data_IF_480942695043
#
_entry.id   IF_480942695043
#
_cell.length_a   1.000
_cell.length_b   1.000
_cell.length_c   1.000
_cell.angle_alpha   90.00
_cell.angle_beta   90.00
_cell.angle_gamma   90.00
#
_symmetry.space_group_name_H-M   'P 1'
#
loop_
_entity.id
_entity.type
_entity.pdbx_description
1 polymer ?
#
# COMPACT_ATOMS: atom_id res chain seq x y z
N UNK A 1 7.33 -66.82 -33.58
CA UNK A 1 8.01 -65.77 -33.10
C UNK A 1 7.09 -64.62 -32.46
N UNK A 2 7.38 -64.83 -30.91
CA UNK A 2 6.74 -63.51 -30.11
C UNK A 2 7.39 -62.79 -30.33
N UNK A 3 7.24 -61.26 -30.51
CA UNK A 3 7.34 -59.95 -29.24
C UNK A 3 5.85 -59.57 -29.04
N UNK A 4 5.12 -59.66 -28.28
CA UNK A 4 4.92 -58.46 -27.49
C UNK A 4 5.59 -56.91 -27.10
N UNK A 5 5.03 -55.83 -27.64
CA UNK A 5 5.51 -54.48 -27.61
C UNK A 5 4.90 -54.12 -26.15
N UNK A 6 5.53 -54.26 -25.14
CA UNK A 6 4.54 -53.57 -23.96
C UNK A 6 4.45 -51.90 -23.80
N UNK A 7 3.68 -51.53 -23.89
CA UNK A 7 3.08 -50.68 -22.67
C UNK A 7 3.69 -49.86 -21.47
N UNK A 8 4.50 -48.87 -21.85
CA UNK A 8 5.19 -48.22 -20.59
C UNK A 8 4.79 -46.55 -20.86
N UNK A 9 3.21 -46.58 -19.83
CA UNK A 9 2.83 -45.42 -19.34
C UNK A 9 4.24 -45.75 -18.35
N UNK A 10 4.49 -44.15 -19.51
CA UNK A 10 5.28 -43.21 -17.82
C UNK A 10 3.80 -42.56 -16.86
N UNK A 11 3.95 -43.36 -15.85
CA UNK A 11 2.78 -42.79 -14.74
C UNK A 11 4.18 -41.53 -14.45
N UNK A 12 3.33 -40.46 -14.77
CA UNK A 12 3.80 -39.35 -14.07
C UNK A 12 3.70 -39.26 -12.21
N UNK A 13 4.12 -39.71 -11.11
CA UNK A 13 4.01 -39.43 -10.40
C UNK A 13 3.54 -38.04 -10.11
N UNK A 14 2.61 -37.66 -9.37
CA UNK A 14 2.55 -36.05 -8.60
C UNK A 14 3.42 -35.87 -7.89
N UNK A 15 4.15 -35.22 -7.96
CA UNK A 15 5.45 -34.86 -7.14
C UNK A 15 4.60 -34.38 -5.64
N UNK A 16 4.71 -35.12 -4.89
CA UNK A 16 3.56 -34.60 -3.26
C UNK A 16 4.63 -33.89 -2.77
N UNK A 17 4.17 -32.53 -2.59
CA UNK A 17 5.01 -31.41 -2.53
C UNK A 17 6.06 -31.21 -0.83
N UNK A 18 7.05 -31.37 -0.49
CA UNK A 18 7.54 -31.37 0.82
C UNK A 18 6.52 -31.06 1.53
N UNK A 19 6.31 -31.75 2.47
CA UNK A 19 5.73 -31.82 4.03
C UNK A 19 5.55 -30.23 4.21
N UNK A 20 4.03 -29.56 4.54
CA UNK A 20 4.36 -28.17 5.06
C UNK A 20 4.34 -27.28 4.02
N UNK A 21 4.36 -27.63 2.78
CA UNK A 21 4.58 -26.47 1.35
C UNK A 21 3.44 -26.26 1.17
N UNK A 22 2.43 -27.09 1.28
CA UNK A 22 0.81 -27.01 0.59
C UNK A 22 -0.06 -26.04 1.86
N UNK A 23 -0.51 -25.48 1.44
CA UNK A 23 -1.87 -25.22 2.52
C UNK A 23 -2.97 -26.26 2.57
N UNK A 24 -3.64 -25.68 3.54
CA UNK A 24 -4.75 -26.71 3.76
C UNK A 24 -5.85 -26.18 2.94
N UNK A 25 -6.91 -27.01 2.32
CA UNK A 25 -8.13 -26.74 1.98
C UNK A 25 -8.93 -25.50 2.52
N UNK A 26 -9.21 -24.12 1.97
CA UNK A 26 -9.80 -23.14 2.55
C UNK A 26 -10.86 -23.22 3.66
N UNK A 27 -11.93 -24.32 3.46
CA UNK A 27 -12.62 -24.92 4.36
C UNK A 27 -12.07 -25.38 6.02
N UNK A 28 -10.85 -25.41 5.98
CA UNK A 28 -9.99 -26.13 7.25
C UNK A 28 -9.18 -24.66 7.93
N UNK A 29 -9.37 -23.20 7.02
CA UNK A 29 -8.52 -21.88 7.50
C UNK A 29 -8.50 -21.58 8.59
N UNK A 30 -9.97 -22.06 9.49
CA UNK A 30 -10.54 -21.41 10.62
C UNK A 30 -9.85 -22.12 11.38
N UNK A 31 -10.05 -23.29 11.25
CA UNK A 31 -9.00 -24.43 12.69
C UNK A 31 -7.85 -24.17 12.74
N UNK A 32 -7.08 -24.06 11.58
CA UNK A 32 -6.11 -23.91 10.80
C UNK A 32 -5.09 -22.63 11.55
N UNK A 33 -5.39 -21.36 11.20
CA UNK A 33 -4.79 -20.00 11.17
C UNK A 33 -5.69 -19.63 12.24
N UNK A 34 -5.12 -19.30 13.40
CA UNK A 34 -5.51 -18.87 14.48
C UNK A 34 -5.87 -17.50 14.14
N UNK A 35 -6.46 -16.80 13.59
CA UNK A 35 -6.72 -15.54 13.13
C UNK A 35 -7.09 -14.08 14.06
N UNK A 36 -6.29 -13.56 14.31
CA UNK A 36 -6.60 -12.55 14.97
C UNK A 36 -7.90 -11.76 14.19
N UNK A 37 -8.54 -10.90 15.39
CA UNK A 37 -9.56 -10.45 15.14
C UNK A 37 -8.92 -8.66 15.33
N UNK A 38 -7.69 -8.66 15.45
CA UNK A 38 -6.86 -7.22 15.82
C UNK A 38 -7.39 -6.63 14.75
N UNK A 39 -6.18 -7.11 13.89
CA UNK A 39 -5.72 -6.35 12.38
C UNK A 39 -7.11 -6.66 11.56
N UNK A 40 -8.14 -6.99 11.43
CA UNK A 40 -9.61 -7.19 10.59
C UNK A 40 -8.97 -7.92 9.03
N UNK A 41 -7.43 -7.81 9.22
CA UNK A 41 -6.63 -8.55 7.94
C UNK A 41 -7.26 -9.63 7.38
N UNK A 42 -8.04 -9.54 6.00
CA UNK A 42 -8.24 -10.56 4.91
C UNK A 42 -7.09 -11.23 4.37
N UNK A 43 -7.35 -12.31 3.51
CA UNK A 43 -6.09 -12.57 3.44
C UNK A 43 -6.46 -13.60 1.83
N UNK A 44 -5.40 -13.61 0.73
CA UNK A 44 -5.99 -14.52 -0.44
C UNK A 44 -6.09 -15.67 0.04
N UNK A 45 -7.16 -16.30 -0.55
CA UNK A 45 -7.44 -17.84 -0.69
C UNK A 45 -7.47 -18.40 -1.66
N UNK A 46 -7.69 -17.64 -3.18
CA UNK A 46 -7.98 -18.53 -4.62
C UNK A 46 -6.87 -18.57 -5.24
N UNK A 47 -6.50 -19.86 -5.52
CA UNK A 47 -5.07 -20.05 -6.67
C UNK A 47 -5.37 -19.34 -7.59
N UNK A 48 -6.31 -19.33 -8.77
CA UNK A 48 -6.15 -18.84 -9.82
C UNK A 48 -5.94 -17.22 -9.68
N UNK A 49 -6.86 -16.71 -8.72
CA UNK A 49 -6.41 -15.20 -8.31
C UNK A 49 -4.93 -14.70 -7.73
N UNK A 50 -4.55 -15.62 -7.04
CA UNK A 50 -3.30 -15.53 -7.01
C UNK A 50 -1.93 -15.70 -7.77
N UNK A 51 -2.20 -16.58 -8.93
CA UNK A 51 -1.71 -17.03 -9.89
C UNK A 51 -1.28 -16.07 -10.92
N UNK A 52 -2.82 -15.12 -11.05
CA UNK A 52 -3.02 -13.92 -12.38
C UNK A 52 -2.33 -12.57 -11.61
N UNK A 53 -2.40 -12.36 -10.12
CA UNK A 53 -1.45 -11.81 -9.14
C UNK A 53 -0.60 -11.69 -9.47
N UNK A 54 0.30 -12.78 -9.26
CA UNK A 54 1.85 -12.84 -9.41
C UNK A 54 2.17 -12.81 -10.60
N UNK A 55 1.25 -13.26 -12.05
CA UNK A 55 2.20 -12.88 -13.01
C UNK A 55 1.58 -10.79 -13.56
N UNK A 56 0.65 -10.21 -12.98
CA UNK A 56 0.24 -8.97 -13.28
C UNK A 56 1.49 -8.33 -12.26
N UNK A 57 2.09 -8.54 -11.19
CA UNK A 57 3.23 -8.07 -10.38
C UNK A 57 4.71 -8.27 -10.80
N UNK A 58 4.77 -9.68 -11.54
CA UNK A 58 6.11 -9.89 -12.00
C UNK A 58 5.76 -10.11 -13.19
N UNK A 59 5.16 -9.61 -14.47
CA UNK A 59 5.15 -10.04 -15.81
C UNK A 59 6.17 -10.58 -16.60
N UNK A 60 6.13 -11.53 -17.44
CA UNK A 60 6.70 -11.85 -18.15
C UNK A 60 8.00 -10.80 -18.90
N UNK A 61 9.31 -11.57 -19.17
CA UNK A 61 10.12 -10.62 -19.13
C UNK A 61 10.73 -9.87 -17.72
N UNK A 62 10.17 -9.88 -16.85
CA UNK A 62 10.77 -9.54 -15.53
C UNK A 62 11.85 -10.37 -15.42
N UNK A 63 13.22 -9.99 -14.65
CA UNK A 63 14.02 -10.78 -14.58
C UNK A 63 14.81 -10.19 -13.11
N UNK A 64 15.62 -11.17 -12.42
CA UNK A 64 16.14 -10.71 -11.08
C UNK A 64 15.42 -9.99 -9.94
N UNK A 65 14.01 -10.15 -10.08
CA UNK A 65 13.18 -8.97 -9.45
C UNK A 65 13.34 -9.66 -7.12
N UNK A 66 13.66 -8.44 -6.33
CA UNK A 66 13.58 -8.57 -5.57
C UNK A 66 12.30 -8.46 -4.81
N UNK A 67 11.69 -9.55 -3.92
CA UNK A 67 10.14 -9.26 -3.81
C UNK A 67 10.07 -8.90 -2.48
N UNK A 68 9.58 -7.58 -2.21
CA UNK A 68 9.44 -7.33 -0.43
C UNK A 68 7.71 -7.79 -0.29
N UNK A 69 7.16 -8.79 0.02
CA UNK A 69 6.01 -9.25 0.22
C UNK A 69 5.83 -8.88 1.71
N UNK A 70 5.10 -7.84 2.43
CA UNK A 70 4.36 -7.64 3.60
C UNK A 70 3.17 -8.16 3.81
N UNK A 71 2.82 -8.62 4.98
CA UNK A 71 1.90 -9.67 5.44
C UNK A 71 1.25 -10.63 4.94
N UNK A 72 2.28 -11.15 4.60
CA UNK A 72 1.99 -12.12 3.98
C UNK A 72 1.23 -13.30 3.85
N UNK A 73 0.43 -13.28 5.28
CA UNK A 73 -0.38 -14.23 5.92
C UNK A 73 -0.08 -15.66 5.72
N UNK A 74 -0.79 -16.52 5.52
CA UNK A 74 -0.28 -17.84 4.97
C UNK A 74 0.66 -18.26 4.12
N UNK A 75 0.57 -16.85 2.99
CA UNK A 75 1.40 -17.12 2.10
C UNK A 75 1.11 -17.52 0.63
N UNK A 76 -0.30 -17.29 0.13
CA UNK A 76 -0.69 -18.35 -1.15
C UNK A 76 -0.70 -17.09 -2.12
N UNK A 77 -0.13 -16.10 -2.12
CA UNK A 77 0.37 -15.00 -3.03
C UNK A 77 2.09 -15.33 -2.99
N UNK A 78 2.38 -15.44 -2.24
CA UNK A 78 4.02 -16.63 -1.94
C UNK A 78 4.18 -17.14 -2.90
N UNK A 79 2.98 -18.73 -2.42
CA UNK A 79 3.51 -19.84 -3.58
C UNK A 79 3.13 -19.11 -5.04
N UNK A 80 2.12 -18.36 -5.41
CA UNK A 80 1.87 -18.09 -6.71
C UNK A 80 3.16 -17.35 -7.11
N UNK A 81 4.18 -16.65 -6.24
CA UNK A 81 5.24 -15.58 -6.61
C UNK A 81 6.38 -16.99 -7.43
N UNK A 82 6.48 -17.82 -6.21
CA UNK A 82 7.36 -19.00 -6.22
C UNK A 82 7.05 -19.85 -7.78
N UNK A 83 6.37 -19.68 -8.41
CA UNK A 83 6.02 -20.60 -9.45
C UNK A 83 6.03 -20.04 -10.62
N UNK A 84 6.09 -19.21 -10.73
CA UNK A 84 6.68 -17.98 -11.53
C UNK A 84 8.22 -18.77 -11.87
N UNK A 85 8.87 -18.32 -13.25
CA UNK A 85 9.79 -18.65 -13.73
C UNK A 85 11.02 -18.36 -12.92
N UNK A 86 11.30 -19.29 -12.41
CA UNK A 86 12.59 -19.19 -11.38
C UNK A 86 13.66 -17.31 -11.59
N UNK A 87 14.13 -17.20 -13.11
CA UNK A 87 14.83 -16.06 -13.04
C UNK A 87 14.00 -14.71 -13.58
N UNK A 88 12.58 -14.88 -12.74
CA UNK A 88 11.74 -13.60 -12.63
C UNK A 88 12.29 -12.91 -11.31
N UNK A 89 12.37 -13.97 -10.28
CA UNK A 89 12.46 -13.54 -9.11
C UNK A 89 14.02 -14.16 -8.29
N UNK A 90 14.66 -13.38 -8.16
CA UNK A 90 16.17 -13.42 -7.49
C UNK A 90 15.74 -14.14 -6.02
N UNK A 91 15.02 -13.53 -5.29
CA UNK A 91 14.64 -13.08 -3.94
C UNK A 91 13.54 -12.52 -3.60
N UNK A 92 12.63 -13.30 -2.35
CA UNK A 92 11.35 -13.30 -1.79
C UNK A 92 11.54 -13.25 -0.47
N UNK A 93 10.86 -12.17 0.29
CA UNK A 93 11.36 -11.64 1.44
C UNK A 93 9.76 -11.44 1.69
N UNK A 94 9.50 -12.34 3.01
CA UNK A 94 8.46 -12.51 3.33
C UNK A 94 8.23 -11.75 4.77
N UNK A 95 7.34 -11.00 4.99
CA UNK A 95 7.51 -9.54 6.68
C UNK A 95 6.08 -10.38 6.74
N UNK A 96 6.39 -11.56 8.12
CA UNK A 96 5.10 -11.87 8.64
C UNK A 96 4.93 -11.79 10.23
N UNK A 97 4.04 -11.13 11.19
CA UNK A 97 4.05 -11.05 12.65
C UNK A 97 3.54 -12.27 13.07
N UNK A 98 2.78 -13.03 12.68
CA UNK A 98 1.83 -13.65 13.27
C UNK A 98 2.15 -14.89 13.22
N UNK A 99 3.13 -15.92 14.27
CA UNK A 99 3.55 -16.67 14.36
C UNK A 99 2.62 -18.32 13.66
N UNK A 100 1.19 -18.17 13.50
CA UNK A 100 0.72 -19.01 13.37
C UNK A 100 0.34 -19.26 11.56
N UNK A 101 1.04 -18.30 10.90
CA UNK A 101 1.11 -18.12 9.42
C UNK A 101 2.60 -17.85 9.19
N UNK A 102 3.43 -17.82 10.09
CA UNK A 102 5.12 -18.47 9.79
C UNK A 102 5.20 -19.64 9.83
N UNK A 103 4.48 -20.51 10.90
CA UNK A 103 4.56 -21.95 10.88
C UNK A 103 4.01 -22.63 9.06
N UNK A 104 3.24 -21.66 8.36
CA UNK A 104 3.29 -22.44 7.29
C UNK A 104 4.02 -21.65 6.01
N UNK A 105 5.02 -20.26 6.62
CA UNK A 105 5.80 -19.68 5.53
C UNK A 105 7.24 -20.41 6.02
N UNK A 106 7.68 -20.97 6.84
CA UNK A 106 8.83 -21.15 7.80
C UNK A 106 9.28 -22.50 6.28
N UNK A 107 8.86 -23.75 6.22
CA UNK A 107 8.62 -24.68 5.36
C UNK A 107 8.86 -24.30 3.75
N UNK A 108 8.84 -23.19 3.66
CA UNK A 108 9.05 -22.70 2.49
C UNK A 108 10.07 -22.24 1.90
N UNK A 109 10.85 -21.48 3.16
CA UNK A 109 12.67 -21.28 2.99
C UNK A 109 13.34 -22.20 3.09
N UNK A 110 12.87 -23.62 4.11
CA UNK A 110 13.80 -24.90 3.72
C UNK A 110 13.64 -25.25 2.71
N UNK A 111 13.02 -25.02 1.39
CA UNK A 111 12.83 -25.97 0.17
C UNK A 111 13.28 -24.90 -0.82
N UNK A 112 13.14 -23.95 -0.67
CA UNK A 112 13.62 -22.53 -2.07
C UNK A 112 14.00 -21.57 -1.21
N UNK A 113 15.69 -21.25 -1.91
CA UNK A 113 17.02 -20.85 -1.36
C UNK A 113 15.93 -19.13 -2.08
N UNK A 114 15.27 -18.51 -2.13
CA UNK A 114 14.86 -17.53 -2.86
C UNK A 114 14.22 -16.89 -1.80
N UNK A 115 13.41 -18.05 -0.94
CA UNK A 115 13.04 -17.36 0.48
C UNK A 115 13.40 -16.98 1.83
N UNK A 116 12.62 -15.73 1.93
CA UNK A 116 13.71 -15.03 3.52
C UNK A 116 12.30 -14.71 4.22
N UNK A 117 12.35 -14.97 5.29
CA UNK A 117 11.08 -14.93 6.07
C UNK A 117 11.83 -13.83 7.20
N UNK A 118 11.00 -12.70 7.73
CA UNK A 118 11.14 -11.55 8.03
C UNK A 118 10.14 -11.66 9.82
N UNK A 119 10.25 -12.18 10.46
CA UNK A 119 8.98 -12.51 11.42
C UNK A 119 8.90 -10.96 12.48
N UNK A 120 8.52 -9.77 11.73
CA UNK A 120 8.29 -8.53 12.59
C UNK A 120 6.99 -7.96 12.02
N UNK A 121 6.49 -6.85 12.19
CA UNK A 121 5.35 -6.34 11.58
C UNK A 121 6.12 -5.18 10.74
N UNK A 122 5.65 -5.45 9.32
CA UNK A 122 5.23 -4.42 8.39
C UNK A 122 5.49 -2.74 8.82
N UNK A 123 4.67 -2.34 9.48
CA UNK A 123 4.09 -1.24 9.99
C UNK A 123 5.34 -0.31 10.97
N UNK A 124 6.25 -0.89 11.12
CA UNK A 124 7.22 -0.12 12.04
C UNK A 124 8.50 0.08 11.09
N UNK A 125 9.17 0.99 10.77
CA UNK A 125 10.36 1.39 10.18
C UNK A 125 11.01 0.33 10.63
N UNK A 126 11.51 0.30 12.13
CA UNK A 126 13.00 -0.70 12.51
C UNK A 126 12.85 -1.83 11.74
N UNK A 127 11.39 -2.48 11.48
CA UNK A 127 11.84 -3.81 10.85
C UNK A 127 12.57 -3.36 9.64
N UNK A 128 12.31 -2.49 8.71
CA UNK A 128 13.21 -2.20 8.33
C UNK A 128 14.78 -1.83 8.00
N UNK A 129 15.13 -1.16 8.71
CA UNK A 129 16.55 -1.27 9.67
C UNK A 129 17.17 -2.22 9.60
N UNK A 130 16.59 -3.18 10.70
CA UNK A 130 16.86 -4.96 10.97
C UNK A 130 16.91 -4.97 9.72
N UNK A 131 16.13 -5.23 8.97
CA UNK A 131 16.66 -5.75 7.63
C UNK A 131 17.69 -5.22 6.46
N UNK A 132 18.54 -4.25 7.11
CA UNK A 132 19.03 -3.60 6.31
C UNK A 132 20.47 -4.28 7.03
N UNK A 133 20.80 -4.27 8.71
CA UNK A 133 21.61 -4.66 9.31
C UNK A 133 21.46 -6.10 9.30
N UNK A 134 20.62 -6.73 9.04
CA UNK A 134 20.73 -8.05 9.01
C UNK A 134 21.28 -8.69 7.63
N UNK A 135 21.60 -7.67 6.69
CA UNK A 135 22.05 -8.16 5.23
C UNK A 135 20.70 -8.87 4.53
N UNK A 136 19.51 -8.65 5.30
CA UNK A 136 18.18 -9.15 4.00
C UNK A 136 18.22 -8.41 3.12
N UNK A 137 18.50 -7.17 2.85
CA UNK A 137 18.49 -6.28 2.05
C UNK A 137 20.02 -6.02 1.17
N UNK A 138 20.34 -7.55 1.44
CA UNK A 138 22.18 -7.44 0.48
C UNK A 138 21.65 -7.82 -1.00
N UNK A 139 22.28 -7.58 -1.62
CA UNK A 139 22.14 -6.99 -3.53
C UNK A 139 20.99 -6.15 -3.84
N UNK A 140 20.12 -5.22 -3.00
CA UNK A 140 19.37 -4.12 -3.30
C UNK A 140 20.43 -3.26 -3.79
N UNK A 141 20.52 -2.93 -5.17
CA UNK A 141 21.39 -1.97 -5.82
C UNK A 141 20.54 -0.55 -5.94
N UNK A 142 21.24 0.58 -5.33
CA UNK A 142 20.63 1.51 -5.54
C UNK A 142 20.51 1.91 -7.29
N UNK A 143 18.95 2.26 -7.71
CA UNK A 143 18.86 2.98 -9.45
C UNK A 143 18.46 4.67 -9.55
N UNK A 144 18.84 4.88 -10.62
CA UNK A 144 18.50 6.31 -10.83
C UNK A 144 16.72 6.61 -10.82
N UNK A 145 16.64 7.72 -10.24
CA UNK A 145 15.21 8.14 -9.80
C UNK A 145 14.07 8.27 -11.33
N UNK A 146 15.08 8.32 -11.86
CA UNK A 146 14.40 8.56 -13.50
C UNK A 146 13.41 7.67 -13.87
N UNK A 147 13.93 6.12 -13.68
CA UNK A 147 13.44 5.42 -14.07
C UNK A 147 13.05 4.22 -12.93
N UNK A 148 11.55 3.36 -13.05
CA UNK A 148 11.39 2.56 -12.33
C UNK A 148 12.14 1.63 -12.01
N UNK A 149 12.49 1.28 -10.49
CA UNK A 149 13.49 0.55 -10.12
C UNK A 149 13.04 -0.79 -10.94
N UNK A 150 14.11 -1.31 -11.20
CA UNK A 150 13.80 -2.56 -12.40
C UNK A 150 14.07 -3.59 -11.37
N UNK A 151 14.77 -4.24 -10.47
CA UNK A 151 14.94 -5.22 -9.26
C UNK A 151 13.90 -5.35 -8.14
N UNK A 152 13.60 -4.17 -7.59
CA UNK A 152 13.45 -3.96 -6.34
C UNK A 152 11.52 -3.49 -6.05
N UNK A 153 10.58 -4.47 -5.57
CA UNK A 153 9.34 -4.29 -5.77
C UNK A 153 8.63 -4.67 -4.40
N UNK A 154 7.88 -3.67 -3.90
CA UNK A 154 7.28 -4.12 -2.73
C UNK A 154 5.68 -4.17 -3.22
N UNK A 155 5.04 -5.27 -2.10
CA UNK A 155 4.01 -6.12 -2.62
C UNK A 155 3.46 -6.12 -1.35
N UNK A 156 2.17 -5.82 -0.84
CA UNK A 156 1.38 -6.03 0.51
C UNK A 156 -0.08 -5.96 0.33
N UNK A 157 -0.88 -6.97 1.85
CA UNK A 157 -2.31 -7.53 1.74
C UNK A 157 -1.93 -6.31 2.61
N UNK A 158 -3.03 -5.03 2.53
CA UNK A 158 -3.06 -4.36 4.03
C UNK A 158 -4.17 -4.92 4.78
N UNK A 159 -3.69 -4.29 6.05
CA UNK A 159 -4.79 -4.68 6.93
C UNK A 159 -6.55 -3.39 6.63
N UNK A 160 -7.38 -4.36 6.85
CA UNK A 160 -8.53 -3.23 6.83
C UNK A 160 -8.69 -2.55 8.18
N UNK A 161 -8.15 -1.75 8.42
CA UNK A 161 -8.36 -0.78 10.21
C UNK A 161 -7.00 0.29 9.60
N UNK A 162 -7.79 1.14 10.80
CA UNK A 162 -7.23 2.18 10.56
C UNK A 162 -5.31 2.79 10.37
N UNK A 163 -4.79 0.74 10.78
CA UNK A 163 -3.49 0.59 10.84
C UNK A 163 -3.02 0.36 9.27
N UNK A 164 -3.54 -0.27 8.36
CA UNK A 164 -3.59 -0.24 7.26
C UNK A 164 -3.67 1.17 6.34
N UNK A 165 -4.56 2.17 6.91
CA UNK A 165 -4.50 3.42 6.47
C UNK A 165 -3.42 4.44 6.44
N UNK A 166 -2.77 4.42 7.76
CA UNK A 166 -1.40 4.98 8.14
C UNK A 166 -0.40 4.13 7.69
N UNK A 167 -0.78 3.12 7.57
CA UNK A 167 0.67 2.76 6.44
C UNK A 167 0.82 2.63 5.39
N UNK A 168 -0.18 2.85 4.01
CA UNK A 168 -0.47 3.38 3.00
C UNK A 168 -0.07 4.98 3.16
N UNK A 169 -0.89 5.72 3.97
CA UNK A 169 -0.33 6.95 4.30
C UNK A 169 1.60 7.24 4.53
N UNK A 170 1.92 6.73 4.79
CA UNK A 170 3.09 6.66 5.46
C UNK A 170 3.84 6.34 4.72
N UNK A 171 3.65 5.39 3.82
CA UNK A 171 4.62 4.91 2.29
C UNK A 171 4.77 5.92 1.18
N UNK A 172 3.71 6.58 1.39
CA UNK A 172 3.45 7.27 0.59
C UNK A 172 4.23 9.19 0.78
N UNK A 173 4.05 9.18 1.92
CA UNK A 173 4.63 10.54 2.83
C UNK A 173 6.09 9.80 2.86
N UNK A 174 6.76 8.53 2.79
CA UNK A 174 8.18 8.47 2.62
C UNK A 174 8.98 9.15 0.94
N UNK A 175 8.13 9.26 0.39
CA UNK A 175 8.67 9.71 -1.45
C UNK A 175 8.89 10.62 -1.74
N UNK A 176 8.72 11.62 -1.11
CA UNK A 176 9.22 12.92 -1.60
C UNK A 176 10.98 13.38 -0.86
N UNK A 177 10.93 12.44 0.24
CA UNK A 177 12.41 12.53 1.07
C UNK A 177 13.49 11.47 0.53
N UNK A 178 12.72 10.68 -0.33
CA UNK A 178 13.45 9.46 -0.57
C UNK A 178 13.98 8.37 0.63
N UNK A 179 12.65 8.33 1.32
CA UNK A 179 13.20 7.86 3.02
C UNK A 179 12.49 6.20 2.59
N UNK A 180 12.74 5.31 3.42
CA UNK A 180 12.70 3.84 3.14
C UNK A 180 13.30 3.35 2.15
N UNK A 181 12.24 2.54 1.44
CA UNK A 181 12.85 1.89 -0.18
C UNK A 181 13.38 2.70 -1.05
N UNK A 182 12.49 3.90 -0.90
CA UNK A 182 13.03 5.08 -2.03
C UNK A 182 14.30 5.82 -1.96
N UNK A 183 15.12 5.10 -1.23
CA UNK A 183 16.46 5.46 -1.08
C UNK A 183 17.16 4.80 -2.42
N UNK A 184 16.67 3.49 -2.66
CA UNK A 184 17.16 2.55 -3.63
C UNK A 184 16.53 3.18 -5.08
N UNK A 185 16.01 4.32 -5.24
CA UNK A 185 15.30 4.57 -6.63
C UNK A 185 13.46 4.26 -6.68
N UNK A 186 13.23 4.92 -7.54
CA UNK A 186 11.87 4.72 -7.59
C UNK A 186 10.81 3.32 -8.19
N UNK A 187 11.16 2.66 -6.75
CA UNK A 187 10.44 1.38 -6.58
C UNK A 187 8.50 1.25 -6.56
N UNK A 188 8.54 0.36 -7.55
CA UNK A 188 6.53 0.73 -7.56
C UNK A 188 6.40 -0.55 -6.35
N UNK A 189 5.09 0.23 -5.62
CA UNK A 189 4.38 -0.75 -4.59
C UNK A 189 2.83 -1.42 -5.14
N UNK A 190 2.89 -2.48 -5.35
CA UNK A 190 1.49 -3.09 -5.49
C UNK A 190 0.31 -3.37 -4.23
N UNK A 191 -0.44 -2.97 -4.22
CA UNK A 191 -1.06 -2.84 -2.63
C UNK A 191 -2.64 -3.29 -2.63
N UNK A 192 -2.97 -4.52 -1.96
CA UNK A 192 -4.53 -5.05 -2.14
C UNK A 192 -4.98 -4.49 -1.31
N UNK A 193 -6.06 -3.44 -1.14
CA UNK A 193 -6.55 -2.90 -0.20
C UNK A 193 -7.96 -3.13 -0.44
N UNK A 194 -9.18 -2.46 0.63
CA UNK A 194 -10.77 -2.13 0.61
C UNK A 194 -11.03 -1.42 -0.75
N UNK A 195 -12.14 -1.61 -1.43
CA UNK A 195 -12.80 -0.58 -2.41
C UNK A 195 -12.92 0.94 -2.03
N UNK A 196 -13.07 0.86 -0.63
CA UNK A 196 -13.65 2.50 -0.04
C UNK A 196 -12.11 3.33 0.12
N UNK A 197 -10.52 2.51 0.34
CA UNK A 197 -9.30 2.69 0.30
C UNK A 197 -8.98 3.08 -1.00
N UNK A 198 -9.11 2.36 -1.81
CA UNK A 198 -8.73 2.28 -3.14
C UNK A 198 -8.62 3.56 -3.84
N UNK A 199 -10.27 3.96 -3.32
CA UNK A 199 -11.16 5.06 -4.07
C UNK A 199 -10.89 6.26 -3.48
N UNK A 200 -10.30 6.58 -2.12
CA UNK A 200 -10.07 7.24 -1.12
C UNK A 200 -8.38 8.09 -2.07
N UNK A 201 -7.49 6.69 -2.29
CA UNK A 201 -6.15 6.96 -3.21
C UNK A 201 -6.21 7.57 -4.57
N UNK A 202 -7.04 7.08 -5.14
CA UNK A 202 -7.67 7.44 -6.60
C UNK A 202 -8.73 8.36 -7.04
N UNK A 203 -9.36 8.38 -6.24
CA UNK A 203 -10.49 9.87 -6.44
C UNK A 203 -10.09 10.95 -7.09
N UNK A 204 -10.78 11.34 -8.22
CA UNK A 204 -9.91 12.43 -9.19
C UNK A 204 -10.65 13.75 -8.47
N UNK A 205 -10.01 15.14 -9.19
CA UNK A 205 -10.49 16.51 -8.53
C UNK A 205 -12.24 16.62 -8.96
N UNK A 206 -13.11 16.92 -8.17
CA UNK A 206 -14.66 17.12 -7.76
C UNK A 206 -14.70 16.13 -7.01
N UNK A 207 -14.04 14.79 -7.05
CA UNK A 207 -15.17 13.06 -6.93
C UNK A 207 -15.08 13.69 -4.80
N UNK A 208 -16.75 13.34 -4.61
CA UNK A 208 -17.08 13.21 -3.19
C UNK A 208 -15.80 12.46 -1.61
N UNK A 209 -15.50 11.39 -2.78
CA UNK A 209 -14.37 10.33 -2.05
C UNK A 209 -13.44 11.27 -1.92
N UNK A 210 -13.01 12.01 -2.30
CA UNK A 210 -11.55 12.33 -2.24
C UNK A 210 -11.28 13.40 -1.57
N UNK A 211 -9.71 12.72 -0.74
CA UNK A 211 -9.51 12.73 0.79
C UNK A 211 -8.08 13.30 1.15
N UNK A 212 -7.88 13.87 1.84
CA UNK A 212 -6.32 13.89 2.20
C UNK A 212 -5.45 13.16 1.95
N UNK A 213 -5.37 11.63 2.06
CA UNK A 213 -4.57 10.91 1.43
C UNK A 213 -4.41 10.37 0.13
N UNK A 214 -5.32 10.57 -0.51
CA UNK A 214 -5.94 10.94 -2.30
C UNK A 214 -4.64 12.25 -2.33
N UNK A 215 -5.19 13.57 -2.02
CA UNK A 215 -4.24 14.55 -2.49
C UNK A 215 -2.65 14.50 -2.32
N UNK A 216 -2.30 13.80 -0.98
CA UNK A 216 -1.17 13.67 -1.06
C UNK A 216 -0.69 12.71 -2.25
N UNK A 217 -1.23 11.28 -2.00
CA UNK A 217 -0.65 10.07 -3.06
C UNK A 217 -0.37 10.21 -4.39
N UNK A 218 -1.98 11.64 -5.04
CA UNK A 218 -1.66 11.94 -6.46
C UNK A 218 -0.13 12.67 -6.29
N UNK A 219 -0.20 13.89 -5.71
CA UNK A 219 0.81 14.96 -5.58
C UNK A 219 2.29 14.01 -5.57
N UNK A 220 2.57 12.91 -4.88
CA UNK A 220 3.75 11.91 -5.35
C UNK A 220 3.94 10.73 -5.95
N UNK A 221 2.63 10.39 -6.74
CA UNK A 221 3.11 9.05 -7.35
C UNK A 221 1.53 9.06 -8.26
N UNK A 222 1.60 7.92 -9.52
CA UNK A 222 0.64 7.65 -10.11
C UNK A 222 0.22 5.83 -9.75
N UNK A 223 -0.86 6.18 -9.88
CA UNK A 223 -1.64 4.91 -9.29
C UNK A 223 -2.37 4.29 -10.64
N UNK A 224 -2.31 3.38 -10.40
CA UNK A 224 -2.43 2.37 -11.78
C UNK A 224 -3.77 1.15 -10.78
N UNK A 225 -4.52 0.85 -12.00
CA UNK A 225 -5.49 -0.26 -11.21
C UNK A 225 -5.19 -1.71 -12.40
N UNK A 226 -4.08 -2.98 -12.26
CA UNK A 226 -4.03 -3.82 -13.45
C UNK A 226 -5.12 -4.94 -12.69
N UNK A 227 -5.90 -4.97 -12.32
CA UNK A 227 -6.93 -5.88 -11.87
C UNK A 227 -8.06 -5.78 -12.07
N UNK A 228 -9.21 -5.44 -12.82
CA UNK A 228 -10.46 -4.92 -13.07
C UNK A 228 -10.98 -5.82 -11.44
N UNK A 229 -12.26 -4.82 -11.22
CA UNK A 229 -13.10 -4.86 -9.70
C UNK A 229 -13.79 -6.26 -9.82
N UNK A 230 -14.44 -6.79 -10.82
CA UNK A 230 -15.10 -7.89 -11.49
C UNK A 230 -14.22 -9.16 -11.15
N UNK A 231 -12.64 -9.85 -11.40
CA UNK A 231 -12.25 -10.37 -11.08
C UNK A 231 -11.82 -10.82 -9.52
N UNK A 232 -12.08 -9.82 -8.57
CA UNK A 232 -11.79 -10.37 -7.33
C UNK A 232 -13.31 -10.41 -6.38
N UNK A 233 -14.66 -10.14 -7.29
CA UNK A 233 -15.51 -10.26 -6.70
C UNK A 233 -16.23 -11.96 -7.38
N UNK A 234 -17.12 -12.05 -6.18
CA UNK A 234 -17.35 -11.71 -4.70
C UNK A 234 -16.17 -11.92 -4.13
N UNK A 235 -15.66 -10.83 -3.33
CA UNK A 235 -14.86 -11.08 -2.34
C UNK A 235 -14.70 -12.04 -1.55
N UNK A 236 -15.44 -12.84 -1.07
CA UNK A 236 -15.19 -13.72 -0.28
C UNK A 236 -15.06 -14.95 -1.04
N UNK A 237 -15.00 -15.10 -2.35
CA UNK A 237 -14.38 -16.27 -3.03
C UNK A 237 -12.75 -16.10 -3.44
N UNK A 238 -12.66 -14.77 -2.76
CA UNK A 238 -11.00 -14.34 -3.50
C UNK A 238 -10.59 -14.32 -2.36
N UNK A 239 -10.81 -13.72 -1.24
CA UNK A 239 -10.08 -13.73 0.06
C UNK A 239 -10.61 -14.35 1.25
N UNK A 240 -10.18 -14.77 2.43
CA UNK A 240 -10.44 -15.48 3.14
C UNK A 240 -10.91 -14.23 4.39
N UNK A 241 -11.76 -14.23 5.10
CA UNK A 241 -11.83 -14.03 6.65
C UNK A 241 -12.53 -14.96 7.49
N UNK A 242 -12.19 -15.10 8.95
CA UNK A 242 -12.85 -15.63 9.84
C UNK A 242 -14.35 -15.48 10.40
N UNK A 243 -15.09 -16.62 9.70
CA UNK A 243 -16.78 -15.98 9.87
C UNK A 243 -17.03 -16.79 11.03
N UNK A 244 -17.68 -15.86 12.40
CA UNK A 244 -17.91 -16.71 13.14
C UNK A 244 -19.46 -17.80 13.23
N UNK A 245 -19.27 -19.19 13.41
CA UNK A 245 -20.53 -20.01 13.74
C UNK A 245 -21.45 -19.32 14.31
N UNK A 246 -22.88 -19.37 14.33
CA UNK A 246 -24.20 -19.11 15.35
C UNK A 246 -23.85 -20.56 16.17
N UNK A 247 -23.76 -20.03 17.41
CA UNK A 247 -24.31 -21.03 18.40
C UNK A 247 -25.31 -21.93 18.93
N UNK A 248 -26.39 -21.37 18.39
CA UNK A 248 -27.56 -21.79 18.14
C UNK A 248 -28.01 -22.53 17.04
N UNK A 249 -27.60 -22.21 15.91
CA UNK A 249 -28.23 -22.50 14.15
C UNK A 249 -27.09 -23.60 14.18
N UNK A 250 -25.75 -23.76 14.38
CA UNK A 250 -24.60 -23.80 13.40
C UNK A 250 -24.44 -22.87 11.80
N UNK A 251 -25.16 -22.48 11.70
CA UNK A 251 -24.98 -21.63 10.18
C UNK A 251 -23.60 -20.16 10.29
N UNK A 252 -23.14 -20.19 9.21
CA UNK A 252 -22.00 -19.22 9.24
C UNK A 252 -22.90 -17.84 9.37
N UNK A 253 -22.60 -17.04 10.14
CA UNK A 253 -23.23 -16.07 10.21
C UNK A 253 -21.67 -15.39 9.08
N UNK A 254 -22.40 -14.88 8.00
CA UNK A 254 -21.53 -14.05 6.75
C UNK A 254 -21.12 -12.72 7.78
N UNK A 255 -19.58 -12.87 7.70
CA UNK A 255 -19.18 -11.35 8.28
C UNK A 255 -19.28 -10.29 7.38
N UNK A 256 -19.92 -9.75 6.98
CA UNK A 256 -20.10 -8.05 6.79
C UNK A 256 -18.48 -7.80 6.41
N UNK A 257 -17.19 -7.87 7.37
CA UNK A 257 -16.21 -7.79 6.58
C UNK A 257 -15.80 -8.98 5.74
N UNK A 258 -16.01 -10.05 5.63
CA UNK A 258 -15.59 -11.25 5.06
C UNK A 258 -16.33 -10.53 3.36
N UNK A 259 -17.35 -10.18 3.11
CA UNK A 259 -18.13 -9.53 2.19
C UNK A 259 -17.87 -8.11 1.42
N UNK A 260 -16.49 -8.02 2.29
CA UNK A 260 -16.25 -6.09 1.98
C UNK A 260 -15.33 -6.21 0.57
N UNK A 261 -15.82 -5.55 -0.35
CA UNK A 261 -14.74 -6.10 -1.52
C UNK A 261 -13.26 -5.71 -1.34
N UNK A 262 -12.36 -6.03 -1.88
CA UNK A 262 -10.89 -5.68 -2.00
C UNK A 262 -10.44 -5.19 -3.93
N UNK A 263 -9.74 -4.37 -3.64
CA UNK A 263 -9.42 -3.93 -4.76
C UNK A 263 -7.46 -3.58 -4.33
N UNK A 264 -7.03 -4.07 -6.17
CA UNK A 264 -5.70 -4.03 -6.17
C UNK A 264 -5.24 -2.58 -6.70
N UNK A 265 -3.95 -1.14 -6.18
CA UNK A 265 -4.23 -0.55 -6.54
C UNK A 265 -2.33 -0.58 -6.94
N UNK A 266 -1.83 -0.18 -7.96
CA UNK A 266 0.02 -0.28 -7.65
C UNK A 266 -0.03 1.47 -7.37
N UNK A 267 0.84 1.72 -6.96
CA UNK A 267 1.56 3.08 -6.94
C UNK A 267 2.67 3.41 -7.29
N UNK A 268 3.09 4.18 -8.39
CA UNK A 268 4.56 4.22 -8.74
C UNK A 268 4.38 5.51 -8.20
N UNK A 269 5.98 6.03 -7.69
CA UNK A 269 6.41 7.15 -7.26
C UNK A 269 6.60 8.23 -8.48
N UNK A 270 5.90 9.43 -8.64
CA UNK A 270 6.36 10.46 -9.73
C UNK A 270 8.08 10.20 -9.89
N UNK A 271 8.50 10.96 -10.97
CA UNK A 271 9.38 11.38 -11.55
C UNK A 271 9.61 12.79 -10.45
N UNK A 272 9.03 13.68 -11.11
CA UNK A 272 9.12 15.18 -10.63
C UNK A 272 7.60 15.00 -9.79
N UNK A 273 7.30 14.72 -8.97
CA UNK A 273 6.23 14.83 -7.46
C UNK A 273 6.24 16.68 -7.42
N UNK A 274 5.42 16.56 -7.20
CA UNK A 274 4.48 18.00 -6.84
C UNK A 274 5.17 18.36 -4.97
N UNK A 275 4.85 17.46 -4.38
CA UNK A 275 5.97 17.48 -2.99
C UNK A 275 7.42 17.71 -2.96
N UNK A 276 7.62 18.74 -2.97
CA UNK A 276 9.55 18.98 -3.23
C UNK A 276 9.79 18.15 -1.40
N UNK A 277 11.08 18.12 -1.51
CA UNK A 277 12.17 17.55 0.08
C UNK A 277 11.66 18.41 0.80
N UNK A 278 11.63 17.73 2.00
CA UNK A 278 11.53 18.89 2.94
C UNK A 278 10.01 19.89 3.10
N UNK A 279 9.41 19.98 1.85
CA UNK A 279 7.83 20.63 2.15
C UNK A 279 6.82 19.72 2.59
N UNK A 280 7.09 18.56 2.90
CA UNK A 280 5.98 17.66 3.20
C UNK A 280 5.06 18.51 4.72
N UNK A 281 5.86 18.78 5.68
CA UNK A 281 4.99 19.76 6.37
C UNK A 281 3.75 20.54 6.19
N UNK A 282 4.43 21.81 5.53
CA UNK A 282 3.94 22.93 4.63
C UNK A 282 2.74 21.91 3.92
N UNK A 283 2.63 20.41 3.00
CA UNK A 283 1.87 20.07 2.06
C UNK A 283 0.40 19.54 3.43
N UNK A 284 1.22 19.04 4.36
CA UNK A 284 0.16 18.08 5.29
C UNK A 284 -0.39 19.15 6.73
N UNK A 285 0.12 20.38 6.73
CA UNK A 285 -0.24 21.12 7.16
C UNK A 285 -1.97 21.99 6.36
N UNK A 286 -1.28 22.58 5.03
CA UNK A 286 -1.90 22.89 4.54
C UNK A 286 -3.63 22.06 4.16
N UNK A 287 -3.16 21.00 3.58
CA UNK A 287 -4.32 19.61 3.28
C UNK A 287 -5.24 19.39 3.90
N UNK A 288 -4.40 19.48 5.98
CA UNK A 288 -5.28 19.02 6.49
C UNK A 288 -6.55 19.94 7.14
N UNK A 289 -6.17 21.53 6.89
CA UNK A 289 -6.48 22.40 7.00
C UNK A 289 -7.98 22.64 6.11
N UNK A 290 -7.44 22.49 5.14
CA UNK A 290 -8.51 23.10 3.79
C UNK A 290 -9.41 22.00 3.62
N UNK A 291 -9.23 20.73 3.78
CA UNK A 291 -10.03 19.19 3.35
C UNK A 291 -10.71 19.42 4.56
N UNK A 292 -10.83 19.74 5.82
CA UNK A 292 -12.24 20.03 6.76
C UNK A 292 -12.73 20.68 6.03
N UNK A 293 -12.81 21.44 4.91
CA UNK A 293 -13.82 21.95 4.51
C UNK A 293 -14.23 22.00 2.98
N UNK A 294 -13.67 20.78 2.60
CA UNK A 294 -13.37 20.43 0.71
C UNK A 294 -14.30 20.46 -0.18
N UNK A 295 -15.56 21.11 0.55
CA UNK A 295 -16.93 21.79 -0.05
C UNK A 295 -16.79 22.97 -0.27
N UNK A 296 -16.20 23.69 0.70
CA UNK A 296 -16.37 25.50 0.35
C UNK A 296 -15.46 25.71 -0.32
N UNK A 297 -15.63 27.16 -1.44
CA UNK A 297 -14.90 27.25 -2.07
C UNK A 297 -13.28 28.38 -1.62
N UNK A 298 -12.50 27.74 -2.18
CA UNK A 298 -10.70 28.40 -1.36
C UNK A 298 -10.99 29.47 -0.85
N UNK A 299 -11.15 31.02 -1.60
CA UNK A 299 -11.43 31.88 -1.34
C UNK A 299 -12.29 32.51 0.26
N UNK A 300 -13.42 31.10 0.52
CA UNK A 300 -13.98 31.37 2.00
C UNK A 300 -13.03 30.77 2.62
N UNK A 301 -12.39 29.71 2.60
CA UNK A 301 -11.97 28.86 3.56
C UNK A 301 -10.40 28.86 3.65
N UNK A 302 -9.72 29.63 3.48
CA UNK A 302 -7.98 29.78 3.47
C UNK A 302 -8.00 30.36 4.58
N UNK A 303 -9.00 31.26 5.35
CA UNK A 303 -8.71 31.89 6.09
C UNK A 303 -8.52 30.73 7.83
N UNK A 304 -8.71 29.58 7.36
CA UNK A 304 -8.30 28.16 7.91
C UNK A 304 -6.87 28.04 8.26
N UNK A 305 -5.63 28.84 7.82
CA UNK A 305 -4.54 28.31 7.37
C UNK A 305 -3.90 29.25 8.90
N UNK A 306 -4.95 30.60 9.28
CA UNK A 306 -4.33 31.34 10.06
C UNK A 306 -4.24 32.93 9.71
N UNK A 307 -4.58 33.66 10.68
CA UNK A 307 -4.86 34.81 10.57
C UNK A 307 -4.05 35.87 9.57
N UNK A 308 -4.50 36.38 8.82
CA UNK A 308 -3.87 36.86 7.40
C UNK A 308 -3.85 36.09 6.22
N UNK A 309 -4.51 35.00 6.39
CA UNK A 309 -4.36 33.92 4.89
C UNK A 309 -5.11 34.53 4.19
N UNK A 310 -6.21 35.24 3.97
CA UNK A 310 -6.75 35.78 2.45
C UNK A 310 -6.32 36.77 1.77
N UNK A 311 -4.77 37.52 2.61
CA UNK A 311 -3.88 37.65 2.05
C UNK A 311 -3.11 37.22 0.87
N UNK A 312 -3.19 35.61 0.90
CA UNK A 312 -2.56 34.66 -0.18
C UNK A 312 -3.55 34.72 -1.43
N UNK A 313 -4.53 35.10 -1.38
CA UNK A 313 -5.44 35.05 -2.11
C UNK A 313 -5.17 36.02 -3.77
N UNK A 314 -4.68 37.15 -3.17
CA UNK A 314 -3.93 38.51 -4.27
C UNK A 314 -2.64 37.49 -5.09
N UNK A 315 -1.88 36.84 -4.58
CA UNK A 315 -0.54 36.15 -5.05
C UNK A 315 -1.46 34.69 -5.72
N UNK A 316 -2.18 34.23 -5.45
CA UNK A 316 -2.60 32.98 -5.88
C UNK A 316 -3.73 33.43 -7.13
N UNK A 317 -4.18 34.55 -7.45
CA UNK A 317 -4.82 35.37 -8.76
C UNK A 317 -4.45 36.03 -9.01
N UNK A 318 -2.71 36.45 -9.40
CA UNK A 318 -2.07 37.99 -9.66
C UNK A 318 -2.26 37.71 -11.15
N UNK A 319 -2.75 38.67 -12.12
CA UNK A 319 -3.04 38.08 -13.28
C UNK A 319 -1.16 38.46 -14.25
N UNK A 320 -0.20 38.54 -13.49
CA UNK A 320 1.38 38.79 -14.18
C UNK A 320 1.54 37.45 -13.92
N UNK A 321 0.78 36.76 -13.21
CA UNK A 321 1.61 35.16 -13.49
C UNK A 321 0.89 34.56 -14.77
N UNK A 322 1.97 33.39 -15.10
CA UNK A 322 1.23 32.45 -16.07
C UNK A 322 -0.14 31.90 -15.89
N UNK A 323 -0.96 31.61 -16.54
CA UNK A 323 -2.37 31.37 -16.05
C UNK A 323 -2.30 29.64 -16.02
N UNK A 324 -0.88 28.41 -15.77
CA UNK A 324 -0.75 27.35 -15.08
C UNK A 324 -0.56 27.83 -13.88
N UNK A 325 0.54 28.76 -13.12
CA UNK A 325 0.35 29.51 -11.35
C UNK A 325 -0.52 29.90 -11.27
N UNK A 326 -2.02 29.61 -11.98
CA UNK A 326 -3.01 31.02 -11.58
C UNK A 326 -3.81 29.94 -10.67
N UNK A 327 -4.16 30.55 -9.33
CA UNK A 327 -5.21 28.76 -8.74
C UNK A 327 -6.63 30.00 -8.84
N UNK A 328 -7.77 29.29 -9.04
CA UNK A 328 -9.23 29.41 -9.08
C UNK A 328 -9.70 29.12 -8.04
N UNK A 329 -9.86 30.41 -7.02
CA UNK A 329 -10.17 30.18 -5.60
C UNK A 329 -11.64 30.17 -5.99
N UNK A 330 -11.97 30.43 -6.85
CA UNK A 330 -13.65 29.95 -6.13
C UNK A 330 -13.75 28.32 -6.41
N UNK A 331 -12.89 27.73 -6.88
CA UNK A 331 -13.08 26.15 -6.87
C UNK A 331 -12.71 25.66 -5.40
N UNK A 332 -13.55 24.54 -4.65
CA UNK A 332 -13.65 24.21 -3.19
C UNK A 332 -12.00 23.27 -3.59
N UNK A 333 -11.51 22.89 -1.89
CA UNK A 333 -10.30 21.99 -2.19
C UNK A 333 -10.33 20.81 -2.86
N UNK A 334 -11.65 20.12 -2.75
CA UNK A 334 -11.64 18.71 -3.58
C UNK A 334 -11.46 19.19 -4.51
N UNK A 335 -11.64 20.16 -5.59
CA UNK A 335 -11.67 20.13 -7.04
C UNK A 335 -10.25 20.91 -7.29
N UNK A 336 -9.23 21.38 -6.37
CA UNK A 336 -8.09 21.95 -6.86
C UNK A 336 -7.42 20.50 -7.30
N UNK A 337 -6.41 20.66 -8.55
CA UNK A 337 -5.26 19.73 -8.89
C UNK A 337 -4.31 19.64 -8.52
N UNK A 338 -3.30 18.76 -8.49
CA UNK A 338 -2.07 18.53 -8.00
C UNK A 338 -1.69 19.86 -8.03
N UNK A 339 -1.15 21.07 -9.37
CA UNK A 339 -0.50 21.61 -9.59
C UNK A 339 -1.38 23.04 -8.75
N UNK A 340 -2.50 23.13 -9.00
CA UNK A 340 -3.05 24.24 -8.04
C UNK A 340 -2.84 23.68 -6.63
N UNK A 341 -2.59 22.69 -5.99
CA UNK A 341 -2.48 22.37 -4.80
C UNK A 341 -0.55 23.04 -4.37
N UNK A 342 0.34 22.20 -5.57
CA UNK A 342 1.88 23.15 -5.50
C UNK A 342 2.10 24.63 -5.31
N UNK A 343 1.15 25.30 -6.72
CA UNK A 343 0.86 26.54 -6.42
C UNK A 343 0.56 27.51 -4.74
N UNK A 344 -0.59 26.79 -4.70
CA UNK A 344 -1.08 27.02 -3.29
C UNK A 344 0.29 26.86 -2.12
N UNK A 345 0.89 25.77 -2.03
CA UNK A 345 1.87 25.39 -0.75
C UNK A 345 3.08 25.95 -1.25
N UNK A 346 3.34 26.39 -2.49
CA UNK A 346 4.46 27.56 -2.78
C UNK A 346 4.22 28.84 -2.44
N UNK A 347 3.23 29.67 -2.61
CA UNK A 347 2.84 30.78 -1.75
C UNK A 347 2.71 30.93 -0.15
N UNK A 348 2.23 29.94 0.12
CA UNK A 348 1.77 29.37 1.76
C UNK A 348 3.05 29.19 2.33
N UNK A 349 4.73 28.58 2.02
CA UNK A 349 5.44 28.82 2.20
C UNK A 349 6.55 30.36 2.04
N UNK A 350 6.13 31.27 1.01
CA UNK A 350 6.21 32.36 1.07
C UNK A 350 6.29 33.75 1.83
N UNK A 351 4.81 32.28 2.37
CA UNK A 351 4.20 33.95 3.37
C UNK A 351 4.33 34.24 4.43
N UNK A 352 5.47 35.58 4.85
CA UNK A 352 5.83 35.84 5.88
C UNK A 352 5.10 35.38 7.63
N UNK A 353 4.01 35.71 7.31
CA UNK A 353 3.16 35.48 8.45
C UNK A 353 2.49 34.20 8.92
N UNK A 354 3.28 32.74 8.29
CA UNK A 354 2.70 31.64 8.09
C UNK A 354 2.74 31.08 9.36
N UNK A 355 2.37 30.12 10.21
CA UNK A 355 2.08 29.55 11.15
C UNK A 355 3.61 28.50 11.05
N UNK A 356 4.64 29.20 11.85
CA UNK A 356 5.44 28.18 12.37
C UNK A 356 5.72 26.62 12.65
N UNK A 357 4.55 26.26 13.27
CA UNK A 357 4.52 25.03 13.83
C UNK A 357 3.14 24.10 13.38
N UNK A 358 3.91 23.52 12.09
CA UNK A 358 2.99 23.02 11.33
C UNK A 358 2.76 21.62 11.47
N UNK A 359 3.48 20.72 12.48
CA UNK A 359 3.27 19.70 12.70
C UNK A 359 2.37 19.31 13.96
N UNK A 360 1.18 18.21 14.32
CA UNK A 360 1.21 17.95 14.92
C UNK A 360 1.10 18.19 16.29
N UNK A 361 2.31 17.54 16.53
CA UNK A 361 3.13 17.00 17.84
C UNK A 361 3.20 17.69 18.74
N UNK A 362 3.68 19.15 18.28
CA UNK A 362 3.83 20.05 19.75
C UNK A 362 2.86 20.46 19.85
N UNK A 363 1.27 20.66 19.13
CA UNK A 363 0.17 21.15 19.38
C UNK A 363 -0.53 20.52 21.29
N UNK A 364 -0.51 19.38 21.14
CA UNK A 364 -0.72 18.49 22.09
C UNK A 364 -0.05 18.58 23.34
N UNK A 365 1.61 18.74 23.32
CA UNK A 365 2.26 18.34 24.64
C UNK A 365 2.61 19.62 25.84
N UNK A 366 1.83 20.36 24.73
CA UNK A 366 1.73 21.86 25.75
C UNK A 366 0.79 22.12 26.46
N UNK A 367 -0.54 21.71 26.34
CA UNK A 367 -1.80 21.41 26.74
C UNK A 367 -1.99 20.58 27.72
N UNK A 368 -0.76 19.46 27.65
CA UNK A 368 -0.66 18.94 28.99
C UNK A 368 0.02 19.02 30.50
N UNK A 369 0.55 20.01 30.38
CA UNK A 369 1.29 20.45 31.46
C UNK A 369 0.59 21.21 32.27
N UNK A 370 -0.15 21.66 32.74
CA UNK A 370 -1.01 22.48 33.07
C UNK A 370 -2.65 21.90 33.67
N UNK A 371 -2.66 21.14 34.59
CA UNK A 371 -3.61 20.04 35.18
C UNK A 371 -2.94 19.00 36.37
N UNK A 372 -1.92 19.19 37.69
CA UNK A 372 -2.38 18.18 38.59
C UNK A 372 -1.82 19.61 39.61
N UNK A 373 -2.53 20.36 40.22
CA UNK A 373 -2.00 20.06 41.58
C UNK A 373 -3.23 19.45 42.30
#
# INVERSE_FOLDING_TARGET
MLNKVSSSKMISMPRVAPEGTELPPVEDWVKTFKFSEKRKRKTLCNVETAKKLAELFVPEGSKDKIIVEAYAGPGLLSRALLELPRERIKKLILIEEEPHFREWLEPLQNVDDRVHIVPEDAFWWTTYSKMEEDGTLDGVEPHDWSEVHPNLHFISQIPNNVHGEQLISQLCRAIPDRKWFFKFGRIPLDLITTTTMHTRLSAPTGHKQRTKVGVVTQAVADLQTLVPLKDLEPASQHFFYPSKRNSSSGQLRHSKIAEMPQQHVRVVPRIDGAIKPDSLDAWDYVVRQLMITKATPLSKCISALGPGAPSLLKKLTDPSLPSEKQVDVKKPPRDLSTEEWRTLIDVFEEWPFRPEQLSIDKAFITAGKHGAR
#
